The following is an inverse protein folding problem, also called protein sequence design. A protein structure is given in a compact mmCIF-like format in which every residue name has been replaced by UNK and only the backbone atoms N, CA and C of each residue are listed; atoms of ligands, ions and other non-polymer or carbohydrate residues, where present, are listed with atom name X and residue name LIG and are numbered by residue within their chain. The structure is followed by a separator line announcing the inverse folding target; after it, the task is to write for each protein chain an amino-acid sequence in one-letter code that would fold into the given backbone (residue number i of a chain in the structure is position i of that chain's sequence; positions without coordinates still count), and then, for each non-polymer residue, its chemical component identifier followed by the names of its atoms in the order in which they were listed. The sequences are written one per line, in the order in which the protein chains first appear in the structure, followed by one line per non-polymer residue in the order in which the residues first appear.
data_IF_963542357569
#
_entry.id   IF_963542357569
#
_cell.length_a   1.000
_cell.length_b   1.000
_cell.length_c   1.000
_cell.angle_alpha   90.00
_cell.angle_beta   90.00
_cell.angle_gamma   90.00
#
_symmetry.space_group_name_H-M   'P 1'
#
loop_
_entity.id
_entity.type
_entity.pdbx_description
1 polymer ?
#
# COMPACT_ATOMS: atom_id res chain seq x y z
N UNK A 1 -33.27 43.35 34.88
CA UNK A 1 -33.21 44.15 33.23
C UNK A 1 -33.00 43.18 32.31
N UNK A 2 -33.69 43.04 31.21
CA UNK A 2 -34.38 42.18 30.88
C UNK A 2 -33.93 41.79 29.44
N UNK A 3 -33.24 40.60 29.29
CA UNK A 3 -33.28 40.08 28.09
C UNK A 3 -33.59 40.71 26.44
N UNK A 4 -32.50 40.21 26.05
CA UNK A 4 -32.91 40.40 24.49
C UNK A 4 -32.15 39.01 23.82
N UNK A 5 -32.38 37.82 24.04
CA UNK A 5 -32.26 36.60 23.18
C UNK A 5 -33.39 36.91 22.63
N UNK A 6 -33.45 37.16 21.26
CA UNK A 6 -34.23 36.14 20.36
C UNK A 6 -34.41 36.66 18.79
N UNK A 7 -34.53 35.29 17.77
CA UNK A 7 -33.86 35.15 16.39
C UNK A 7 -34.88 35.88 15.16
N UNK A 8 -33.86 35.90 14.18
CA UNK A 8 -34.14 36.44 12.82
C UNK A 8 -35.36 35.84 12.15
N UNK A 9 -36.64 34.95 12.28
CA UNK A 9 -37.73 34.24 12.19
C UNK A 9 -39.02 34.56 12.46
N UNK A 10 -39.79 35.35 11.71
CA UNK A 10 -41.35 34.89 12.02
C UNK A 10 -42.24 36.46 11.45
N UNK A 11 -43.34 36.15 10.68
CA UNK A 11 -43.75 36.91 9.63
C UNK A 11 -44.96 37.75 10.50
N UNK A 12 -45.08 38.63 10.27
CA UNK A 12 -47.40 39.08 9.65
C UNK A 12 -47.25 40.75 8.96
N UNK A 13 -47.93 40.55 7.98
CA UNK A 13 -48.75 41.50 7.78
C UNK A 13 -48.88 42.78 7.66
N UNK A 14 -48.75 43.66 6.44
CA UNK A 14 -50.07 44.45 5.79
C UNK A 14 -50.16 45.93 6.59
N UNK A 15 -49.83 46.50 4.95
CA UNK A 15 -51.12 47.63 4.54
C UNK A 15 -50.69 48.94 5.58
N UNK A 16 -50.92 50.29 5.31
CA UNK A 16 -50.61 50.61 3.67
C UNK A 16 -50.70 52.57 4.38
N UNK A 17 -50.32 53.10 3.03
CA UNK A 17 -50.38 54.83 2.85
C UNK A 17 -49.46 55.10 3.20
N UNK A 18 -49.02 56.01 1.99
CA UNK A 18 -49.15 56.96 1.46
C UNK A 18 -48.31 57.81 0.73
N UNK A 19 -48.41 57.59 -1.10
CA UNK A 19 -47.65 58.74 -2.21
C UNK A 19 -47.10 59.50 -1.68
N UNK A 20 -46.19 59.92 -2.76
CA UNK A 20 -46.36 60.34 -4.41
C UNK A 20 -44.66 60.38 -5.16
N UNK A 21 -44.01 59.89 -5.64
CA UNK A 21 -43.09 60.53 -6.41
C UNK A 21 -42.75 60.17 -8.08
N UNK A 22 -43.51 60.59 -9.29
CA UNK A 22 -43.34 59.75 -10.62
C UNK A 22 -42.19 60.31 -11.19
N UNK A 23 -41.19 59.29 -11.70
CA UNK A 23 -40.20 59.16 -12.53
C UNK A 23 -40.61 57.64 -13.45
N UNK A 24 -41.62 57.95 -13.96
CA UNK A 24 -41.47 57.14 -15.04
C UNK A 24 -41.18 57.89 -16.77
N UNK A 25 -40.64 57.31 -17.39
CA UNK A 25 -39.86 57.31 -19.03
C UNK A 25 -40.82 57.61 -19.64
N UNK A 26 -42.08 58.33 -20.37
CA UNK A 26 -42.74 58.74 -20.86
C UNK A 26 -42.33 58.30 -22.46
N UNK A 27 -42.02 57.49 -23.20
CA UNK A 27 -42.50 57.00 -24.41
C UNK A 27 -43.27 57.88 -25.17
N UNK A 28 -43.17 59.02 -25.98
CA UNK A 28 -44.04 59.35 -26.66
C UNK A 28 -44.17 58.91 -27.74
N UNK A 29 -44.99 58.48 -28.63
CA UNK A 29 -45.07 57.96 -29.78
C UNK A 29 -46.15 59.16 -30.50
N UNK A 30 -45.29 59.75 -31.51
CA UNK A 30 -45.60 60.64 -32.44
C UNK A 30 -45.57 60.18 -33.31
N UNK A 31 -46.39 59.94 -34.40
CA UNK A 31 -46.85 59.51 -36.28
C UNK A 31 -46.07 58.32 -36.45
N UNK A 32 -46.39 57.37 -37.36
CA UNK A 32 -47.88 57.49 -38.62
C UNK A 32 -47.99 55.89 -38.25
N UNK A 33 -49.37 55.78 -38.29
CA UNK A 33 -49.89 53.72 -38.23
C UNK A 33 -49.85 53.49 -39.87
N UNK A 34 -48.74 53.28 -40.61
CA UNK A 34 -48.61 52.41 -41.42
C UNK A 34 -47.52 51.45 -41.62
N UNK A 35 -47.34 49.78 -41.61
CA UNK A 35 -47.05 49.07 -42.08
C UNK A 35 -45.64 49.02 -40.85
N UNK A 36 -45.45 47.70 -39.92
CA UNK A 36 -44.52 46.72 -39.89
C UNK A 36 -45.03 45.76 -38.94
N UNK A 37 -45.18 44.53 -39.61
CA UNK A 37 -44.84 43.59 -38.64
C UNK A 37 -43.51 42.71 -39.14
N UNK A 38 -43.33 43.24 -37.60
CA UNK A 38 -41.57 41.90 -37.33
C UNK A 38 -42.25 42.01 -36.07
N UNK A 39 -42.05 40.62 -35.64
CA UNK A 39 -42.12 40.12 -34.05
C UNK A 39 -40.70 39.80 -33.96
N UNK A 40 -40.06 41.11 -33.41
CA UNK A 40 -38.44 41.29 -32.92
C UNK A 40 -38.42 40.27 -31.38
N UNK A 41 -38.43 39.06 -31.92
CA UNK A 41 -37.58 38.08 -30.74
C UNK A 41 -36.30 38.82 -30.07
N UNK A 42 -36.82 39.34 -29.03
CA UNK A 42 -35.60 39.72 -28.06
C UNK A 42 -35.19 38.46 -27.64
N UNK A 43 -33.91 37.91 -28.29
CA UNK A 43 -33.44 36.98 -27.95
C UNK A 43 -33.10 36.56 -26.34
N UNK A 44 -33.68 36.33 -25.37
CA UNK A 44 -33.55 36.32 -23.76
C UNK A 44 -32.54 35.08 -23.64
N UNK A 45 -31.46 34.95 -23.74
CA UNK A 45 -30.27 34.33 -23.75
C UNK A 45 -30.91 33.44 -22.46
N UNK A 46 -31.74 32.28 -22.41
CA UNK A 46 -32.61 31.63 -21.67
C UNK A 46 -31.54 31.33 -20.58
N UNK A 47 -31.60 31.81 -18.72
CA UNK A 47 -30.96 32.15 -17.94
C UNK A 47 -30.93 30.65 -17.37
N UNK A 48 -30.00 29.87 -17.96
CA UNK A 48 -29.97 27.73 -17.66
C UNK A 48 -29.88 28.21 -16.38
N UNK A 49 -31.25 27.66 -15.56
CA UNK A 49 -31.44 27.04 -14.37
C UNK A 49 -30.08 26.21 -13.53
N UNK A 50 -29.73 26.80 -12.66
CA UNK A 50 -28.33 26.35 -11.84
C UNK A 50 -28.83 24.92 -11.01
N UNK A 51 -29.93 24.72 -11.08
CA UNK A 51 -30.66 23.49 -10.24
C UNK A 51 -30.77 22.51 -11.79
N UNK A 52 -30.79 22.57 -12.68
CA UNK A 52 -31.10 21.75 -14.14
C UNK A 52 -30.14 20.48 -14.34
N UNK A 53 -30.74 19.67 -13.61
CA UNK A 53 -29.99 18.35 -14.12
C UNK A 53 -29.50 17.80 -15.00
N UNK A 54 -28.08 17.62 -14.80
CA UNK A 54 -27.13 17.49 -15.95
C UNK A 54 -26.93 15.80 -16.13
N UNK A 55 -27.59 15.22 -17.04
CA UNK A 55 -27.35 14.07 -17.17
C UNK A 55 -25.85 13.65 -17.29
N UNK A 56 -24.86 14.36 -18.29
CA UNK A 56 -23.94 14.20 -17.61
C UNK A 56 -22.78 14.34 -16.29
N UNK A 57 -23.43 14.66 -15.71
CA UNK A 57 -22.71 14.86 -14.50
C UNK A 57 -23.13 13.48 -14.16
N UNK A 58 -24.56 13.33 -13.83
CA UNK A 58 -25.28 12.20 -13.46
C UNK A 58 -23.91 11.07 -14.00
N UNK A 59 -23.80 10.83 -14.90
CA UNK A 59 -23.14 9.63 -15.90
C UNK A 59 -21.56 9.53 -15.04
N UNK A 60 -20.87 10.56 -15.17
CA UNK A 60 -19.62 11.02 -14.58
C UNK A 60 -19.73 10.40 -13.15
N UNK A 61 -20.77 10.92 -12.38
CA UNK A 61 -21.10 9.98 -10.51
C UNK A 61 -21.26 8.37 -10.88
N UNK A 62 -22.18 8.34 -11.52
CA UNK A 62 -22.46 6.56 -12.05
C UNK A 62 -21.01 5.81 -12.28
N UNK A 63 -20.65 6.66 -13.57
CA UNK A 63 -19.97 5.17 -14.23
C UNK A 63 -18.14 5.64 -13.73
N UNK A 64 -18.06 7.02 -14.19
CA UNK A 64 -16.43 7.54 -14.46
C UNK A 64 -15.94 7.22 -13.39
N UNK A 65 -16.06 8.11 -12.09
CA UNK A 65 -15.72 8.11 -10.80
C UNK A 65 -15.23 6.74 -10.23
N UNK A 66 -16.55 5.82 -10.24
CA UNK A 66 -16.01 4.31 -9.74
C UNK A 66 -15.13 3.38 -10.24
N UNK A 67 -15.35 3.68 -11.79
CA UNK A 67 -14.33 2.85 -12.57
C UNK A 67 -13.09 3.34 -12.26
N UNK A 68 -13.06 4.96 -12.72
CA UNK A 68 -11.09 5.07 -11.86
C UNK A 68 -11.07 4.87 -10.38
N UNK A 69 -11.73 5.15 -9.57
CA UNK A 69 -11.82 4.16 -8.13
C UNK A 69 -11.20 2.81 -8.16
N UNK A 70 -12.19 2.36 -8.65
CA UNK A 70 -11.70 0.31 -9.04
C UNK A 70 -10.70 0.26 -9.85
N UNK A 71 -9.82 1.29 -11.17
CA UNK A 71 -8.65 0.89 -11.53
C UNK A 71 -7.76 1.23 -10.75
N UNK A 72 -7.86 2.32 -9.96
CA UNK A 72 -7.10 2.41 -8.88
C UNK A 72 -6.57 1.45 -7.79
N UNK A 73 -7.84 1.10 -7.38
CA UNK A 73 -7.61 -0.10 -5.93
C UNK A 73 -7.24 -1.49 -6.76
N UNK A 74 -7.39 -1.81 -7.78
CA UNK A 74 -6.70 -2.85 -9.18
C UNK A 74 -5.48 -2.59 -8.84
N UNK A 75 -5.49 -1.73 -9.88
CA UNK A 75 -3.69 -1.34 -10.01
C UNK A 75 -2.61 -1.88 -8.29
N UNK A 76 -3.37 -1.25 -7.03
CA UNK A 76 -2.91 -1.08 -5.65
C UNK A 76 -2.38 -2.66 -5.48
N UNK A 77 -3.80 -3.21 -5.57
CA UNK A 77 -3.51 -4.76 -5.16
C UNK A 77 -2.44 -5.48 -6.06
N UNK A 78 -2.34 -5.26 -7.06
CA UNK A 78 -1.20 -5.95 -8.12
C UNK A 78 0.13 -5.76 -7.99
N UNK A 79 0.24 -4.71 -7.44
CA UNK A 79 1.63 -3.74 -7.22
C UNK A 79 2.22 -4.70 -5.79
N UNK A 80 1.17 -4.63 -5.13
CA UNK A 80 1.28 -4.92 -3.25
C UNK A 80 1.66 -6.48 -3.76
N UNK A 81 0.77 -7.45 -4.28
CA UNK A 81 1.64 -9.00 -4.92
C UNK A 81 2.06 -8.59 -6.02
N UNK A 82 3.58 -8.78 -5.80
CA UNK A 82 4.70 -8.89 -7.27
C UNK A 82 4.30 -10.34 -7.43
N UNK A 83 2.84 -10.92 -8.25
CA UNK A 83 2.89 -12.14 -8.80
C UNK A 83 3.84 -12.74 -9.58
N UNK A 84 5.12 -13.44 -8.34
CA UNK A 84 6.15 -14.55 -9.75
C UNK A 84 7.48 -13.57 -9.28
N UNK A 85 7.65 -12.45 -8.58
CA UNK A 85 8.83 -12.15 -7.80
C UNK A 85 8.47 -12.45 -6.60
N UNK A 86 8.66 -13.64 -6.26
CA UNK A 86 9.26 -13.60 -4.70
C UNK A 86 10.17 -13.00 -4.50
N UNK A 87 10.34 -11.66 -3.47
CA UNK A 87 11.60 -11.45 -2.67
C UNK A 87 12.62 -12.36 -2.06
N UNK A 88 12.34 -13.55 -2.73
CA UNK A 88 13.55 -15.18 -2.17
C UNK A 88 14.81 -14.87 -2.71
N UNK A 89 15.68 -14.71 -2.00
CA UNK A 89 16.86 -15.36 -2.26
C UNK A 89 17.32 -16.49 -1.98
N UNK A 90 18.20 -16.91 -2.44
CA UNK A 90 18.72 -18.83 -2.09
C UNK A 90 20.71 -18.27 -2.42
N UNK A 91 21.42 -18.90 -1.69
CA UNK A 91 22.62 -19.46 -2.23
C UNK A 91 23.29 -20.18 -1.27
N UNK A 92 24.32 -20.57 -1.68
CA UNK A 92 24.71 -21.93 -1.74
C UNK A 92 26.41 -22.52 -1.76
N UNK A 93 27.11 -22.59 -0.53
CA UNK A 93 28.53 -22.82 -1.30
C UNK A 93 28.99 -24.45 -0.60
N UNK A 94 29.48 -25.15 -1.64
CA UNK A 94 29.85 -26.54 -1.47
C UNK A 94 31.44 -26.97 -1.27
N UNK A 95 31.59 -27.72 -0.37
CA UNK A 95 32.77 -28.16 -0.15
C UNK A 95 33.59 -26.58 1.03
N UNK A 96 32.84 -25.96 1.88
CA UNK A 96 33.54 -24.42 2.15
C UNK A 96 34.97 -25.01 3.24
N UNK A 97 35.77 -24.55 3.50
CA UNK A 97 37.01 -24.67 3.97
C UNK A 97 37.21 -24.19 5.17
N UNK A 98 37.54 -24.94 6.54
CA UNK A 98 37.74 -24.51 7.41
C UNK A 98 38.56 -23.33 7.29
N UNK A 99 38.89 -22.09 7.96
CA UNK A 99 39.79 -20.91 7.28
C UNK A 99 40.44 -19.99 8.84
N UNK A 100 39.74 -20.20 9.85
CA UNK A 100 40.29 -20.04 11.30
C UNK A 100 39.75 -20.45 12.58
N UNK A 101 39.95 -20.23 13.87
CA UNK A 101 39.00 -20.55 14.77
C UNK A 101 38.61 -19.71 15.36
N UNK A 102 37.99 -19.44 15.98
CA UNK A 102 37.56 -18.54 17.84
C UNK A 102 37.10 -19.47 18.98
N UNK A 103 37.52 -18.87 19.87
CA UNK A 103 37.23 -19.18 21.43
C UNK A 103 35.77 -18.72 21.67
N UNK A 104 34.83 -19.25 22.16
CA UNK A 104 33.20 -19.23 22.64
C UNK A 104 33.50 -19.92 23.69
N UNK A 105 32.91 -19.26 24.95
CA UNK A 105 32.94 -19.86 26.33
C UNK A 105 33.91 -20.90 26.60
N UNK A 106 35.28 -20.71 26.72
CA UNK A 106 36.46 -21.31 26.95
C UNK A 106 36.53 -22.64 26.37
N UNK A 107 36.37 -22.71 24.88
CA UNK A 107 36.53 -23.73 24.33
C UNK A 107 36.65 -23.01 22.81
N UNK A 108 37.65 -24.03 21.73
CA UNK A 108 38.05 -23.90 21.01
C UNK A 108 37.07 -24.19 19.20
N UNK A 109 36.89 -23.17 18.65
CA UNK A 109 35.92 -23.82 17.67
C UNK A 109 36.49 -23.64 16.35
N UNK A 110 36.54 -24.22 15.30
CA UNK A 110 37.10 -24.38 13.95
C UNK A 110 35.88 -23.04 13.14
N UNK A 111 36.86 -22.37 12.83
CA UNK A 111 35.86 -21.37 11.90
C UNK A 111 35.95 -21.39 9.89
N UNK A 112 34.78 -21.30 9.57
CA UNK A 112 34.40 -21.18 8.36
C UNK A 112 33.63 -19.92 7.90
N UNK A 113 34.51 -19.32 7.09
CA UNK A 113 33.87 -17.72 6.29
C UNK A 113 33.00 -17.98 4.68
N UNK A 114 31.72 -18.13 4.74
CA UNK A 114 31.61 -17.79 2.95
C UNK A 114 30.73 -16.39 3.18
N UNK A 115 31.07 -16.06 1.81
CA UNK A 115 30.68 -14.55 1.33
C UNK A 115 29.23 -15.41 -0.13
N UNK A 116 27.96 -15.05 0.82
CA UNK A 116 27.12 -15.69 -0.45
C UNK A 116 26.72 -13.97 -1.17
N UNK A 117 25.63 -14.60 -1.97
CA UNK A 117 25.29 -13.19 -3.14
C UNK A 117 23.80 -13.46 -2.48
N UNK A 118 23.49 -12.79 -1.74
CA UNK A 118 22.18 -12.02 -1.00
C UNK A 118 22.57 -10.80 -0.41
N UNK A 119 20.96 -10.22 -0.26
CA UNK A 119 21.26 -8.91 0.35
C UNK A 119 21.53 -8.22 1.44
N UNK A 120 22.61 -7.04 1.99
CA UNK A 120 23.07 -6.41 2.74
C UNK A 120 21.97 -6.44 3.40
N UNK A 121 21.51 -7.13 4.51
CA UNK A 121 20.54 -6.74 5.46
C UNK A 121 21.19 -7.09 7.05
N UNK A 122 20.74 -6.92 8.13
CA UNK A 122 21.25 -7.12 9.13
C UNK A 122 20.58 -8.27 10.05
N UNK A 123 20.42 -8.75 10.59
CA UNK A 123 19.57 -10.15 11.83
C UNK A 123 18.65 -8.97 12.08
N UNK A 124 18.75 -7.89 13.34
CA UNK A 124 18.13 -6.70 13.34
C UNK A 124 17.04 -6.67 12.56
N UNK A 125 17.41 -6.17 11.22
CA UNK A 125 16.29 -5.81 10.60
C UNK A 125 15.20 -7.26 9.71
N UNK A 126 16.26 -8.20 9.95
CA UNK A 126 15.39 -9.09 9.66
C UNK A 126 14.34 -9.22 10.61
N UNK A 127 14.44 -9.32 11.81
CA UNK A 127 13.54 -9.63 12.97
C UNK A 127 12.15 -8.31 13.66
N UNK A 128 12.89 -6.82 13.29
CA UNK A 128 12.22 -5.91 13.30
C UNK A 128 10.82 -5.98 12.07
N UNK A 129 11.59 -5.96 10.79
CA UNK A 129 10.55 -6.36 9.41
C UNK A 129 9.93 -7.61 9.40
N UNK A 130 9.84 -8.57 10.11
CA UNK A 130 9.18 -9.69 10.12
C UNK A 130 9.53 -10.41 8.78
N UNK A 131 11.14 -10.57 8.34
CA UNK A 131 11.17 -11.38 7.40
C UNK A 131 11.77 -12.40 7.78
N UNK A 132 11.31 -13.99 6.66
CA UNK A 132 12.30 -14.80 6.58
C UNK A 132 13.73 -15.02 6.59
N UNK A 133 14.39 -15.36 7.30
CA UNK A 133 15.76 -16.08 7.32
C UNK A 133 16.07 -17.22 7.79
N UNK A 134 16.82 -17.67 7.07
CA UNK A 134 17.29 -19.40 7.65
C UNK A 134 19.03 -19.54 6.88
N UNK A 135 19.60 -20.09 7.78
CA UNK A 135 21.00 -20.87 7.54
C UNK A 135 21.11 -22.10 7.73
N UNK A 136 21.99 -23.27 7.25
CA UNK A 136 21.89 -24.14 7.30
C UNK A 136 23.91 -24.42 6.63
N UNK A 137 24.07 -25.74 7.50
CA UNK A 137 25.13 -26.56 7.63
C UNK A 137 24.79 -27.75 7.39
N UNK A 138 25.09 -28.28 6.18
CA UNK A 138 24.68 -29.95 6.35
C UNK A 138 26.15 -30.74 5.73
N UNK A 139 26.18 -31.98 6.28
CA UNK A 139 27.27 -32.94 5.71
C UNK A 139 26.41 -34.00 5.54
N UNK A 140 27.27 -35.34 4.05
CA UNK A 140 26.50 -36.00 3.55
C UNK A 140 27.28 -37.06 3.59
N UNK A 141 26.85 -38.33 4.10
CA UNK A 141 27.71 -39.39 4.18
C UNK A 141 27.42 -40.27 3.08
N UNK A 142 27.82 -41.84 3.22
CA UNK A 142 27.28 -42.44 1.82
C UNK A 142 25.95 -42.84 1.81
N UNK A 143 25.66 -43.18 3.16
CA UNK A 143 24.05 -43.46 3.57
C UNK A 143 23.26 -42.24 3.96
N UNK A 144 21.61 -42.78 3.94
CA UNK A 144 21.22 -41.67 4.66
C UNK A 144 21.17 -41.45 6.28
N UNK A 145 21.82 -42.63 6.66
CA UNK A 145 21.77 -42.87 8.29
C UNK A 145 23.32 -41.38 8.42
N UNK A 146 24.16 -41.60 7.63
CA UNK A 146 24.99 -40.12 7.82
C UNK A 146 24.63 -38.62 7.29
N UNK A 147 23.61 -38.30 7.52
CA UNK A 147 23.42 -37.11 6.74
C UNK A 147 23.15 -36.62 8.39
N UNK A 148 23.96 -35.51 8.42
CA UNK A 148 23.35 -34.29 9.49
C UNK A 148 23.50 -32.93 8.93
N UNK A 149 22.51 -32.06 10.02
CA UNK A 149 22.50 -31.08 9.31
C UNK A 149 22.11 -29.88 10.85
N UNK A 150 22.55 -28.77 10.64
CA UNK A 150 22.20 -27.78 11.82
C UNK A 150 22.08 -26.67 10.86
N UNK A 151 20.72 -25.86 11.31
CA UNK A 151 20.18 -24.88 10.68
C UNK A 151 19.66 -23.87 11.98
N UNK A 152 19.27 -22.50 11.48
CA UNK A 152 19.16 -21.54 12.58
C UNK A 152 17.93 -20.78 11.21
N UNK A 153 16.98 -20.44 11.88
CA UNK A 153 15.80 -19.82 11.34
C UNK A 153 15.06 -18.94 12.28
N UNK A 154 14.88 -17.56 11.55
CA UNK A 154 14.36 -16.62 12.80
C UNK A 154 12.88 -17.03 13.18
N UNK A 155 12.10 -17.41 12.46
CA UNK A 155 10.70 -17.33 12.99
C UNK A 155 10.94 -18.56 14.24
N UNK A 156 11.53 -19.29 13.84
CA UNK A 156 12.06 -20.58 15.07
C UNK A 156 12.43 -20.09 16.32
N UNK A 157 13.57 -19.00 16.24
CA UNK A 157 14.62 -18.63 16.89
C UNK A 157 15.15 -17.55 17.11
N UNK A 158 15.07 -16.97 18.76
CA UNK A 158 14.80 -15.89 19.19
C UNK A 158 16.07 -14.81 19.12
N UNK A 159 16.16 -14.21 18.64
CA UNK A 159 17.71 -13.05 18.54
C UNK A 159 18.34 -12.85 19.63
N UNK A 160 17.44 -12.92 20.86
CA UNK A 160 17.43 -12.77 22.31
C UNK A 160 18.39 -13.91 22.69
N UNK A 161 19.05 -15.12 21.82
CA UNK A 161 19.12 -16.11 22.38
C UNK A 161 20.92 -16.14 21.52
N UNK A 162 21.84 -16.01 22.05
CA UNK A 162 23.23 -15.52 21.51
C UNK A 162 24.34 -15.98 22.85
N UNK A 163 25.67 -15.93 21.95
CA UNK A 163 26.40 -16.37 23.21
C UNK A 163 27.78 -15.21 22.60
N UNK A 164 28.41 -14.60 23.04
CA UNK A 164 29.28 -13.65 23.00
C UNK A 164 31.05 -14.38 23.00
N UNK A 165 31.55 -13.84 22.08
CA UNK A 165 33.15 -14.52 21.92
C UNK A 165 34.04 -13.93 22.74
N UNK A 166 34.70 -13.86 23.33
CA UNK A 166 36.41 -12.47 24.01
C UNK A 166 36.33 -11.43 23.50
N UNK A 167 36.26 -11.04 22.11
CA UNK A 167 36.12 -10.08 21.24
C UNK A 167 35.01 -9.19 20.92
N UNK A 168 33.77 -9.75 21.83
CA UNK A 168 32.64 -9.18 21.77
C UNK A 168 31.85 -9.24 20.30
N UNK A 169 31.76 -10.11 20.07
CA UNK A 169 31.16 -10.72 18.61
C UNK A 169 29.74 -11.51 19.01
N UNK A 170 28.44 -11.19 18.62
CA UNK A 170 27.48 -12.27 18.90
C UNK A 170 27.57 -13.49 18.02
N UNK A 171 27.21 -14.68 18.72
CA UNK A 171 26.95 -15.79 17.76
C UNK A 171 26.11 -16.48 18.26
N UNK A 172 24.99 -17.13 17.27
CA UNK A 172 23.95 -17.30 17.38
C UNK A 172 23.85 -19.20 17.20
N UNK A 173 23.62 -19.59 18.16
CA UNK A 173 23.43 -21.27 18.24
C UNK A 173 22.40 -21.87 17.06
N UNK A 174 23.00 -22.77 16.14
CA UNK A 174 22.06 -23.23 15.64
C UNK A 174 21.15 -24.91 16.27
N UNK A 175 20.42 -25.61 15.60
CA UNK A 175 19.96 -26.44 16.03
C UNK A 175 20.19 -27.53 15.26
N UNK A 176 20.80 -28.57 15.51
CA UNK A 176 21.48 -29.33 15.00
C UNK A 176 20.57 -30.84 14.91
N UNK A 177 20.73 -32.02 13.66
CA UNK A 177 19.92 -33.15 14.25
C UNK A 177 21.06 -34.24 12.98
N UNK A 178 20.93 -35.16 13.00
CA UNK A 178 21.68 -36.61 12.58
C UNK A 178 22.41 -36.75 13.57
N UNK A 179 23.72 -36.84 12.14
CA UNK A 179 25.26 -37.40 12.46
C UNK A 179 25.73 -35.89 13.71
N UNK A 180 25.13 -34.76 13.27
CA UNK A 180 25.19 -33.68 13.60
C UNK A 180 25.11 -33.00 14.95
N UNK A 181 24.04 -34.14 15.99
CA UNK A 181 23.71 -33.76 17.12
C UNK A 181 24.28 -33.41 18.34
N UNK A 182 25.50 -34.33 18.21
CA UNK A 182 26.59 -34.25 19.07
C UNK A 182 27.61 -33.11 19.27
N UNK A 183 27.14 -32.39 17.96
CA UNK A 183 28.27 -31.20 17.85
C UNK A 183 27.55 -30.12 18.23
N UNK A 184 28.25 -29.12 18.03
CA UNK A 184 28.09 -27.93 18.55
C UNK A 184 28.41 -26.96 17.53
N UNK A 185 27.25 -25.89 16.69
CA UNK A 185 26.98 -24.81 15.56
C UNK A 185 26.79 -23.93 15.99
N UNK A 186 27.60 -22.88 15.50
CA UNK A 186 26.81 -21.67 15.64
C UNK A 186 27.44 -20.47 14.58
N UNK A 187 26.34 -19.71 13.91
CA UNK A 187 26.78 -18.39 12.94
C UNK A 187 26.87 -17.06 13.49
N UNK A 188 27.60 -16.47 12.74
CA UNK A 188 27.69 -15.08 12.79
C UNK A 188 27.55 -14.61 11.31
N UNK A 189 26.74 -13.24 11.12
CA UNK A 189 26.21 -12.33 9.75
C UNK A 189 26.77 -11.03 10.16
N UNK A 190 27.99 -11.08 8.71
CA UNK A 190 27.91 -9.81 9.12
C UNK A 190 27.94 -9.29 7.38
N UNK A 191 26.95 -8.56 6.67
CA UNK A 191 26.36 -8.14 5.81
C UNK A 191 26.53 -9.22 5.17
N UNK A 192 26.68 -9.37 4.19
CA UNK A 192 26.91 -10.88 3.49
C UNK A 192 28.06 -12.00 3.27
N UNK A 193 28.81 -11.64 4.31
CA UNK A 193 29.05 -12.98 5.23
C UNK A 193 28.77 -13.37 5.96
N UNK A 194 28.91 -14.97 5.99
CA UNK A 194 28.18 -15.55 7.40
C UNK A 194 29.50 -16.25 7.79
N UNK A 195 29.80 -16.19 9.01
CA UNK A 195 30.95 -16.94 9.46
C UNK A 195 30.19 -18.16 10.84
N UNK A 196 30.65 -19.23 9.91
CA UNK A 196 30.23 -20.56 11.40
C UNK A 196 31.16 -20.89 12.03
N UNK A 197 31.10 -21.19 13.07
CA UNK A 197 32.07 -22.32 13.86
C UNK A 197 31.76 -23.32 14.84
N UNK A 198 32.35 -24.08 14.39
CA UNK A 198 31.99 -25.63 14.79
C UNK A 198 32.89 -26.45 15.73
N UNK A 199 32.80 -27.26 16.26
CA UNK A 199 33.63 -28.32 17.19
C UNK A 199 33.39 -29.81 15.92
N UNK A 200 33.09 -29.90 15.28
CA UNK A 200 32.74 -30.58 13.93
C UNK A 200 34.30 -30.61 13.55
N UNK A 201 35.17 -31.70 13.13
CA UNK A 201 36.41 -31.63 12.36
C UNK A 201 36.80 -32.10 11.18
N UNK A 202 35.76 -32.62 10.74
CA UNK A 202 35.44 -33.22 9.18
C UNK A 202 34.95 -32.29 8.60
N UNK A 203 35.46 -32.22 7.21
CA UNK A 203 34.77 -31.73 5.63
C UNK A 203 33.21 -31.76 5.75
N UNK A 204 32.80 -30.50 5.80
CA UNK A 204 31.48 -29.86 5.61
C UNK A 204 30.92 -29.54 3.96
N UNK A 205 30.18 -30.20 3.66
CA UNK A 205 29.43 -30.43 2.26
C UNK A 205 28.78 -29.35 1.73
N UNK A 206 28.07 -28.78 2.23
CA UNK A 206 26.99 -27.70 1.75
C UNK A 206 27.02 -26.55 2.91
N UNK A 207 27.25 -25.04 3.19
CA UNK A 207 26.06 -24.31 3.55
C UNK A 207 25.71 -23.76 2.84
N UNK A 208 24.11 -23.68 2.90
CA UNK A 208 22.97 -22.98 2.46
C UNK A 208 22.43 -21.31 3.48
N UNK A 209 22.22 -20.27 2.44
CA UNK A 209 21.11 -19.30 3.09
C UNK A 209 19.86 -19.33 2.62
N UNK A 210 18.63 -19.07 3.01
CA UNK A 210 17.61 -18.22 2.09
C UNK A 210 16.93 -17.31 2.85
N UNK A 211 16.23 -16.93 2.66
CA UNK A 211 15.46 -15.41 2.94
C UNK A 211 14.74 -15.06 2.34
N UNK A 212 13.89 -13.80 2.90
CA UNK A 212 13.07 -13.03 1.99
C UNK A 212 13.45 -11.42 2.12
N UNK A 213 12.86 -10.78 1.74
CA UNK A 213 13.48 -8.69 1.65
C UNK A 213 12.21 -8.38 1.00
N UNK A 214 11.70 -7.18 1.76
CA UNK A 214 10.83 -6.28 1.32
C UNK A 214 10.22 -5.76 -0.23
N UNK A 215 9.49 -6.16 -0.79
CA UNK A 215 9.03 -5.44 -1.95
C UNK A 215 9.52 -3.75 -2.25
N UNK A 216 10.13 -3.40 -2.82
CA UNK A 216 10.89 -1.77 -2.69
C UNK A 216 9.75 -1.21 -3.56
N UNK A 217 8.53 -1.04 -3.09
CA UNK A 217 7.14 -0.71 -3.67
C UNK A 217 6.72 0.41 -2.52
N UNK A 218 7.11 2.00 -2.43
CA UNK A 218 7.20 2.83 -1.31
C UNK A 218 6.03 2.48 -0.57
N UNK A 219 6.16 1.92 0.87
CA UNK A 219 5.28 1.50 1.46
C UNK A 219 4.16 2.51 2.52
N UNK A 220 5.00 3.60 2.07
CA UNK A 220 3.79 4.83 2.15
C UNK A 220 2.32 4.97 1.15
N UNK A 221 2.88 5.33 -0.36
CA UNK A 221 1.71 5.05 -1.10
C UNK A 221 1.03 3.82 -1.17
N UNK A 222 1.37 2.61 -0.95
CA UNK A 222 0.57 1.34 -0.77
C UNK A 222 -0.48 1.58 0.86
N UNK A 223 0.29 1.84 1.82
CA UNK A 223 -0.45 1.88 2.75
C UNK A 223 -2.05 3.19 3.04
N UNK A 224 -1.56 4.29 2.37
CA UNK A 224 -2.59 5.49 2.25
C UNK A 224 -3.31 5.52 1.35
N UNK A 225 -2.56 5.33 0.30
CA UNK A 225 -4.21 5.16 -1.26
C UNK A 225 -5.31 4.26 -0.69
N UNK A 226 -5.25 3.15 -0.13
CA UNK A 226 -7.08 2.40 -0.28
C UNK A 226 -7.57 3.10 1.29
N UNK A 227 -6.73 3.87 1.87
CA UNK A 227 -7.71 5.00 2.78
C UNK A 227 -8.06 6.32 1.89
N UNK A 228 -6.94 6.92 1.09
CA UNK A 228 -7.39 8.12 0.52
C UNK A 228 -8.55 8.03 -0.44
N UNK A 229 -8.78 6.94 -1.15
CA UNK A 229 -9.66 6.77 -2.33
C UNK A 229 -11.19 7.15 -1.94
N UNK A 230 -11.72 6.42 -0.80
CA UNK A 230 -13.05 6.30 -0.48
C UNK A 230 -12.90 7.76 0.25
N UNK A 231 -11.71 7.75 1.19
CA UNK A 231 -11.70 9.49 1.43
C UNK A 231 -12.69 10.99 0.69
N UNK A 232 -11.67 10.13 -0.46
CA UNK A 232 -11.68 11.19 -1.86
C UNK A 232 -13.28 11.19 -2.30
N UNK A 233 -13.58 9.88 -1.94
CA UNK A 233 -14.82 9.24 -2.79
C UNK A 233 -16.06 10.04 -1.96
N UNK A 234 -15.85 10.27 -0.56
CA UNK A 234 -16.90 10.77 0.47
C UNK A 234 -17.04 12.09 0.18
N UNK A 235 -15.83 12.72 0.20
CA UNK A 235 -15.09 14.32 0.17
C UNK A 235 -15.68 15.08 -1.04
N UNK A 236 -15.54 14.11 -2.48
CA UNK A 236 -16.43 14.86 -4.26
C UNK A 236 -18.11 14.49 -3.49
N UNK A 237 -18.62 13.47 -3.09
CA UNK A 237 -19.92 13.07 -2.94
C UNK A 237 -20.80 14.55 -1.93
N UNK A 238 -20.14 15.02 -0.88
CA UNK A 238 -20.57 15.92 0.49
C UNK A 238 -20.14 17.24 -0.86
N UNK A 239 -19.07 17.91 -1.60
CA UNK A 239 -18.82 18.84 -2.78
C UNK A 239 -19.99 19.04 -3.53
N UNK A 240 -20.44 17.95 -3.73
CA UNK A 240 -21.60 17.94 -4.98
C UNK A 240 -22.58 18.36 -4.54
N UNK A 241 -23.45 17.87 -3.12
CA UNK A 241 -24.35 19.19 -3.02
C UNK A 241 -24.08 20.50 -2.10
N UNK A 242 -23.16 20.40 -1.66
CA UNK A 242 -22.30 21.75 -1.01
C UNK A 242 -22.30 22.95 -2.72
N UNK A 243 -21.87 22.55 -3.47
CA UNK A 243 -21.45 23.16 -4.51
C UNK A 243 -23.10 22.86 -5.61
N UNK A 244 -24.13 22.47 -4.94
CA UNK A 244 -25.76 22.86 -6.28
C UNK A 244 -24.87 21.97 -7.28
N UNK A 245 -24.20 20.71 -7.43
CA UNK A 245 -23.71 19.94 -8.28
C UNK A 245 -24.71 18.28 -8.27
N UNK A 246 -26.36 18.63 -7.63
CA UNK A 246 -26.88 17.71 -7.55
C UNK A 246 -26.78 16.44 -8.18
N UNK A 247 -26.94 16.75 -9.63
CA UNK A 247 -27.01 15.70 -11.09
C UNK A 247 -25.80 14.62 -10.55
N UNK A 248 -24.49 14.97 -9.85
CA UNK A 248 -22.82 14.47 -9.83
C UNK A 248 -23.37 13.91 -8.44
N UNK A 249 -23.92 14.38 -7.36
CA UNK A 249 -23.97 13.39 -6.35
C UNK A 249 -25.31 12.06 -6.46
N UNK A 250 -25.93 12.71 -6.95
CA UNK A 250 -27.15 11.76 -7.18
C UNK A 250 -26.16 10.15 -7.82
N UNK A 251 -25.46 10.88 -9.01
CA UNK A 251 -24.83 10.11 -9.61
C UNK A 251 -23.53 9.20 -8.84
N UNK A 252 -23.08 9.83 -7.79
CA UNK A 252 -21.87 9.46 -6.93
C UNK A 252 -23.04 7.80 -5.69
N UNK A 253 -23.58 8.63 -5.15
CA UNK A 253 -24.72 7.48 -4.67
C UNK A 253 -24.96 6.27 -5.39
N UNK A 254 -25.62 6.34 -6.44
CA UNK A 254 -26.02 5.16 -7.27
C UNK A 254 -24.46 4.28 -7.83
N UNK A 255 -23.31 5.16 -7.89
CA UNK A 255 -21.54 4.94 -8.15
C UNK A 255 -21.19 3.74 -7.20
N UNK A 256 -22.00 4.05 -5.91
CA UNK A 256 -21.71 3.08 -5.15
C UNK A 256 -21.86 1.29 -5.51
N UNK A 257 -22.74 1.10 -5.91
CA UNK A 257 -22.85 0.25 -6.47
C UNK A 257 -22.18 -0.38 -7.67
N UNK A 258 -21.65 0.62 -8.67
CA UNK A 258 -20.89 0.06 -9.54
C UNK A 258 -19.50 0.17 -9.10
N UNK A 259 -18.88 0.50 -8.29
CA UNK A 259 -17.65 0.63 -7.96
C UNK A 259 -17.20 -0.96 -7.46
N UNK A 260 -17.77 -2.36 -7.42
CA UNK A 260 -17.40 -3.12 -6.92
C UNK A 260 -17.15 -4.16 -8.10
N UNK A 261 -17.74 -4.21 -9.13
CA UNK A 261 -17.88 -4.28 -10.67
C UNK A 261 -16.94 -3.87 -10.70
N UNK A 262 -16.40 -2.37 -10.80
CA UNK A 262 -15.59 -1.72 -11.44
C UNK A 262 -14.29 -2.16 -11.10
N UNK A 263 -14.14 -2.27 -10.04
CA UNK A 263 -12.96 -3.10 -9.05
C UNK A 263 -12.48 -4.52 -9.58
N UNK A 264 -13.62 -5.59 -10.03
CA UNK A 264 -13.84 -6.76 -10.22
C UNK A 264 -13.01 -7.08 -11.98
N UNK A 265 -13.72 -5.92 -12.80
CA UNK A 265 -13.44 -5.79 -13.84
C UNK A 265 -12.14 -5.60 -14.44
N UNK A 266 -11.69 -4.18 -13.52
CA UNK A 266 -10.31 -3.81 -13.31
C UNK A 266 -8.79 -4.69 -12.77
N UNK A 267 -9.57 -5.85 -12.14
CA UNK A 267 -8.80 -6.46 -11.47
C UNK A 267 -8.33 -7.93 -12.76
N UNK A 268 -9.38 -7.91 -13.37
CA UNK A 268 -9.52 -8.74 -14.69
C UNK A 268 -8.63 -8.49 -15.75
N UNK A 269 -8.89 -7.43 -16.01
CA UNK A 269 -7.85 -6.70 -17.07
C UNK A 269 -6.79 -6.12 -16.93
N UNK A 270 -6.18 -5.64 -15.93
CA UNK A 270 -5.11 -5.81 -15.26
C UNK A 270 -4.34 -6.97 -14.92
N UNK A 271 -4.79 -7.78 -15.15
CA UNK A 271 -3.91 -9.29 -14.72
C UNK A 271 -3.96 -9.70 -15.48
N UNK A 272 -4.67 -9.92 -16.96
CA UNK A 272 -3.85 -10.18 -18.21
C UNK A 272 -2.71 -9.11 -18.80
N UNK A 273 -2.31 -8.08 -17.92
CA UNK A 273 -1.51 -6.97 -18.22
C UNK A 273 -0.03 -7.56 -17.57
N UNK A 274 -0.42 -7.81 -16.00
CA UNK A 274 0.61 -8.41 -15.24
C UNK A 274 1.18 -9.67 -14.90
N UNK A 275 -0.37 -10.26 -15.37
CA UNK A 275 0.52 -11.74 -15.17
C UNK A 275 -0.05 -12.24 -16.52
N UNK A 276 1.59 -12.81 -17.34
CA UNK A 276 1.37 -13.70 -18.51
C UNK A 276 -0.11 -14.61 -18.79
N UNK A 277 -0.84 -14.42 -18.39
CA UNK A 277 -2.39 -15.39 -18.97
C UNK A 277 -2.74 -15.55 -19.96
#
# INVERSE_FOLDING_TARGET
MVDNDSPWWGPDKQEQSSQTSSDTPKNVFSGDVSSFSTPQAVNVTQMKDPNQFLISQFLIGLFLVPLIAGFLMSLIVLVIEPGDQDNWYYDSNYQPIFDDSVEINDEDYNTLTVDFNIPNIDLYEIDDEDYYFYTGVSVYGDDWDDYGDCYFDVGYHRLNIFVESEDNRRWYPMECYGVLEDYNFYFLKNGQSITYATNYQSQIDNVQVEGDEDSDVSGILVNFLPFLIPIAYFGILVWSFVSKKKSLGFGLLGGIFVAPFSFCFSMIFLGFLFWDL
#
